data_IF_803797350981
#
_entry.id   IF_803797350981
#
_cell.length_a   1.000
_cell.length_b   1.000
_cell.length_c   1.000
_cell.angle_alpha   90.00
_cell.angle_beta   90.00
_cell.angle_gamma   90.00
#
_symmetry.space_group_name_H-M   'P 1'
#
loop_
_entity.id
_entity.type
_entity.pdbx_description
1 polymer ?
#
# COMPACT_ATOMS: atom_id res chain seq x y z
N UNK A 1 -33.51 -5.06 21.17
CA UNK A 1 -32.48 -5.52 22.39
C UNK A 1 -30.98 -5.25 22.07
N UNK A 2 -30.19 -4.36 21.83
CA UNK A 2 -28.89 -4.20 21.14
C UNK A 2 -27.89 -4.21 22.52
N UNK A 3 -27.04 -5.44 22.40
CA UNK A 3 -25.72 -5.23 23.45
C UNK A 3 -24.84 -4.02 22.82
N UNK A 4 -24.34 -3.49 23.57
CA UNK A 4 -23.58 -2.25 23.32
C UNK A 4 -22.36 -2.62 24.45
N UNK A 5 -21.59 -3.41 23.66
CA UNK A 5 -19.89 -3.57 24.05
C UNK A 5 -18.84 -3.16 23.72
N UNK A 6 -18.91 -1.61 24.14
CA UNK A 6 -18.25 -0.85 23.80
C UNK A 6 -16.44 -0.72 24.86
N UNK A 7 -15.52 -1.37 24.58
CA UNK A 7 -13.92 -0.62 25.33
C UNK A 7 -13.51 0.08 24.86
N UNK A 8 -13.06 1.56 24.89
CA UNK A 8 -12.12 2.07 24.79
C UNK A 8 -10.89 1.79 23.98
N UNK A 9 -10.49 1.94 22.83
CA UNK A 9 -8.98 2.59 22.55
C UNK A 9 -9.01 2.53 21.75
N UNK A 10 -8.00 4.11 21.13
CA UNK A 10 -7.39 4.83 20.29
C UNK A 10 -7.15 4.02 19.14
N UNK A 11 -7.56 4.50 18.21
CA UNK A 11 -7.21 3.96 16.46
C UNK A 11 -6.11 2.97 16.26
N UNK A 12 -5.33 1.94 16.75
CA UNK A 12 -4.89 0.82 16.00
C UNK A 12 -5.37 0.68 14.57
N UNK A 13 -4.64 1.46 13.55
CA UNK A 13 -5.24 0.98 12.27
C UNK A 13 -5.45 -0.09 11.26
N UNK A 14 -5.51 -1.41 12.23
CA UNK A 14 -5.37 -2.36 11.98
C UNK A 14 -6.41 -3.41 11.78
N UNK A 15 -7.38 -3.52 12.22
CA UNK A 15 -8.22 -4.52 12.16
C UNK A 15 -9.68 -4.46 12.56
N UNK A 16 -10.08 -2.92 12.84
CA UNK A 16 -11.60 -3.24 12.87
C UNK A 16 -12.56 -2.32 12.07
N UNK A 17 -11.73 -1.57 11.33
CA UNK A 17 -12.44 -1.33 9.97
C UNK A 17 -13.51 -1.77 9.02
N UNK A 18 -12.99 -2.65 8.62
CA UNK A 18 -13.92 -4.26 8.42
C UNK A 18 -14.51 -5.49 8.88
N UNK A 19 -15.75 -5.22 8.77
CA UNK A 19 -17.01 -6.17 9.67
C UNK A 19 -17.21 -7.48 8.56
N UNK A 20 -17.11 -8.84 8.43
CA UNK A 20 -17.93 -9.57 6.98
C UNK A 20 -18.83 -9.90 8.07
N UNK A 21 -20.47 -9.12 7.39
CA UNK A 21 -21.71 -9.63 7.76
C UNK A 21 -22.06 -10.59 6.54
N UNK A 22 -22.57 -11.96 7.16
CA UNK A 22 -22.78 -12.81 5.70
C UNK A 22 -21.76 -12.94 5.16
N UNK A 23 -21.99 -13.05 3.77
CA UNK A 23 -21.16 -12.79 2.47
C UNK A 23 -20.44 -11.79 2.27
N UNK A 24 -20.97 -10.72 3.01
CA UNK A 24 -20.08 -9.26 2.28
C UNK A 24 -19.58 -8.38 3.61
N UNK A 25 -18.52 -7.69 3.07
CA UNK A 25 -17.81 -6.63 4.16
C UNK A 25 -18.61 -5.61 4.34
N UNK A 26 -18.44 -5.08 5.52
CA UNK A 26 -19.13 -3.60 5.89
C UNK A 26 -17.63 -3.00 5.88
N UNK A 27 -17.94 -1.45 5.40
CA UNK A 27 -17.45 0.18 6.24
C UNK A 27 -17.86 0.41 7.97
N UNK A 28 -17.17 0.16 8.74
CA UNK A 28 -17.38 0.72 9.91
C UNK A 28 -15.96 2.19 10.24
N UNK A 29 -16.40 3.21 11.28
CA UNK A 29 -16.44 4.32 11.36
C UNK A 29 -16.76 5.40 11.92
N UNK A 30 -16.14 5.04 13.00
CA UNK A 30 -16.39 6.10 14.13
C UNK A 30 -16.22 7.71 13.73
N UNK A 31 -17.33 8.48 14.11
CA UNK A 31 -17.12 9.75 14.00
C UNK A 31 -16.87 10.53 14.96
N UNK A 32 -15.86 11.38 14.68
CA UNK A 32 -15.45 12.60 16.04
C UNK A 32 -16.43 13.36 16.69
N UNK A 33 -16.09 12.91 18.00
CA UNK A 33 -17.17 13.19 19.24
C UNK A 33 -17.47 14.84 19.01
N UNK A 34 -16.86 15.87 17.94
CA UNK A 34 -17.16 17.39 17.85
C UNK A 34 -17.70 17.18 16.85
N UNK A 35 -18.20 16.31 15.92
CA UNK A 35 -19.42 16.24 15.11
C UNK A 35 -20.37 15.51 15.55
N UNK A 36 -20.13 15.01 15.76
CA UNK A 36 -21.59 13.57 17.13
C UNK A 36 -22.57 14.72 17.16
N UNK A 37 -22.65 15.21 17.45
CA UNK A 37 -23.75 16.39 17.78
C UNK A 37 -24.07 17.59 16.51
N UNK A 38 -23.35 17.79 15.53
CA UNK A 38 -23.86 18.16 14.69
C UNK A 38 -24.50 16.78 13.42
N UNK A 39 -23.95 15.60 13.54
CA UNK A 39 -24.50 14.57 12.77
C UNK A 39 -25.68 13.67 13.34
N UNK A 40 -26.06 13.77 14.47
CA UNK A 40 -26.81 12.48 15.31
C UNK A 40 -26.05 11.49 14.90
N UNK A 41 -25.06 10.91 14.51
CA UNK A 41 -24.55 9.57 14.14
C UNK A 41 -23.54 9.67 15.20
N UNK A 42 -22.66 8.47 16.06
CA UNK A 42 -21.72 8.00 16.48
C UNK A 42 -20.84 7.19 15.29
N UNK A 43 -21.11 6.45 14.44
CA UNK A 43 -20.80 5.84 13.51
C UNK A 43 -21.15 5.91 12.58
N UNK A 44 -20.42 5.73 11.23
CA UNK A 44 -20.79 5.52 9.46
C UNK A 44 -20.22 4.01 9.97
N UNK A 45 -21.61 3.29 9.10
CA UNK A 45 -21.80 1.71 9.00
C UNK A 45 -22.15 1.91 7.23
N UNK A 46 -21.40 1.21 6.67
CA UNK A 46 -21.93 1.41 5.08
C UNK A 46 -21.74 -0.11 4.59
N UNK A 47 -22.47 -1.27 3.89
CA UNK A 47 -22.03 -2.22 2.75
C UNK A 47 -21.37 -1.85 2.09
N UNK A 48 -20.15 -2.70 2.00
CA UNK A 48 -19.45 -2.61 0.82
C UNK A 48 -19.69 -4.00 -0.70
N UNK A 49 -20.70 -4.00 -0.44
CA UNK A 49 -21.05 -5.40 -1.56
C UNK A 49 -20.27 -6.03 -2.29
N UNK A 50 -19.52 -6.79 -1.23
CA UNK A 50 -18.35 -7.70 -1.60
C UNK A 50 -18.16 -8.20 -1.17
N UNK A 51 -17.94 -9.74 -1.16
CA UNK A 51 -17.38 -10.70 -0.73
C UNK A 51 -15.44 -11.00 -1.11
N UNK A 52 -14.61 -9.79 -1.71
CA UNK A 52 -13.61 -9.89 -1.54
C UNK A 52 -13.13 -9.08 -0.78
N UNK A 53 -12.04 -9.87 -0.19
CA UNK A 53 -11.26 -8.62 1.19
C UNK A 53 -10.08 -7.58 0.65
N UNK A 54 -9.45 -8.16 -0.45
CA UNK A 54 -9.17 -7.01 -1.26
C UNK A 54 -10.17 -5.91 -1.89
N UNK A 55 -10.90 -5.99 -2.40
CA UNK A 55 -11.58 -5.10 -3.24
C UNK A 55 -12.64 -3.91 -2.04
N UNK A 56 -12.85 -5.17 -0.65
CA UNK A 56 -13.60 -4.24 0.51
C UNK A 56 -11.93 -3.50 0.82
N UNK A 57 -11.23 -4.16 1.13
CA UNK A 57 -10.28 -2.81 1.71
C UNK A 57 -9.91 -1.84 0.46
N UNK A 58 -9.91 -1.83 -0.83
CA UNK A 58 -9.71 -0.83 -1.93
C UNK A 58 -10.83 -0.04 -1.36
N UNK A 59 -12.37 -0.22 -1.22
CA UNK A 59 -13.13 0.02 -1.38
C UNK A 59 -13.70 1.10 0.41
N UNK A 60 -12.68 0.88 1.03
CA UNK A 60 -13.16 0.96 2.35
C UNK A 60 -11.72 2.61 2.71
N UNK A 61 -10.55 1.75 2.07
CA UNK A 61 -9.62 3.06 1.92
C UNK A 61 -9.78 4.36 1.62
N UNK A 62 -10.81 4.14 0.13
CA UNK A 62 -11.51 5.27 -0.65
C UNK A 62 -12.39 5.65 -0.27
N UNK A 63 -13.22 5.13 1.17
CA UNK A 63 -14.35 5.37 1.75
C UNK A 63 -13.57 6.17 3.39
N UNK A 64 -12.40 6.05 3.69
CA UNK A 64 -11.74 6.26 4.41
C UNK A 64 -11.79 7.79 4.37
N UNK A 65 -10.55 7.83 3.02
CA UNK A 65 -10.14 8.83 2.60
C UNK A 65 -11.43 10.32 2.34
N UNK A 66 -12.28 10.04 2.01
CA UNK A 66 -13.55 10.73 1.89
C UNK A 66 -13.99 11.72 2.54
N UNK A 67 -14.06 10.28 3.48
CA UNK A 67 -14.89 10.65 4.93
C UNK A 67 -13.76 11.43 6.22
N UNK A 68 -12.40 11.37 5.99
CA UNK A 68 -11.77 12.09 6.73
C UNK A 68 -11.49 13.77 5.89
N UNK A 69 -12.05 14.06 4.80
CA UNK A 69 -12.00 15.12 4.21
C UNK A 69 -13.21 16.05 4.86
N UNK A 70 -14.51 15.03 4.56
CA UNK A 70 -15.50 15.57 4.83
C UNK A 70 -15.39 16.25 6.54
N UNK A 71 -15.12 15.12 7.33
CA UNK A 71 -15.01 15.73 9.15
C UNK A 71 -13.44 16.63 9.12
N UNK A 72 -12.61 17.24 7.90
CA UNK A 72 -11.96 18.14 8.04
C UNK A 72 -12.86 19.57 7.51
N UNK A 73 -13.70 19.53 7.06
CA UNK A 73 -14.20 20.40 6.68
C UNK A 73 -15.17 20.99 7.39
N UNK A 74 -15.93 19.77 7.97
CA UNK A 74 -16.74 20.41 9.31
C UNK A 74 -16.46 20.99 10.34
N UNK A 75 -15.17 20.32 10.64
CA UNK A 75 -14.33 21.37 11.51
C UNK A 75 -13.94 22.76 11.16
N UNK A 76 -13.63 22.56 9.95
CA UNK A 76 -13.20 23.94 9.66
C UNK A 76 -14.51 24.94 9.30
N UNK A 77 -15.81 24.54 9.03
CA UNK A 77 -17.02 25.12 8.79
C UNK A 77 -17.82 25.60 10.58
N UNK A 78 -17.68 25.01 11.13
CA UNK A 78 -18.13 25.09 12.48
C UNK A 78 -19.34 25.13 12.81
N UNK A 79 -19.71 24.20 12.61
CA UNK A 79 -21.35 23.88 12.70
C UNK A 79 -22.49 23.88 11.47
N UNK A 80 -21.97 24.31 10.19
CA UNK A 80 -22.70 24.22 9.08
C UNK A 80 -22.92 23.30 8.33
N UNK A 81 -21.86 21.73 8.81
CA UNK A 81 -22.27 20.69 8.34
C UNK A 81 -23.34 20.23 8.99
N UNK A 82 -23.88 19.47 7.54
CA UNK A 82 -25.10 18.14 7.46
C UNK A 82 -25.39 17.32 7.55
N UNK A 83 -26.07 16.13 8.12
CA UNK A 83 -26.09 14.81 7.78
C UNK A 83 -26.34 14.48 5.92
N UNK A 84 -27.03 15.51 5.42
CA UNK A 84 -27.01 15.29 4.11
C UNK A 84 -26.16 15.49 3.09
N UNK A 85 -24.98 16.17 3.48
CA UNK A 85 -23.83 15.70 2.97
C UNK A 85 -23.03 15.30 2.77
N UNK A 86 -23.16 14.23 4.18
CA UNK A 86 -22.09 13.26 4.46
C UNK A 86 -23.00 12.00 3.69
N UNK A 87 -24.27 12.09 3.85
CA UNK A 87 -25.20 11.09 3.50
C UNK A 87 -24.87 10.88 1.48
N UNK A 88 -24.98 11.87 0.71
CA UNK A 88 -24.58 12.23 -0.52
C UNK A 88 -23.52 11.53 -0.76
N UNK A 89 -22.28 11.87 -0.07
CA UNK A 89 -20.96 11.92 -0.58
C UNK A 89 -20.57 9.98 -0.33
N UNK A 90 -21.57 9.38 0.57
CA UNK A 90 -21.80 8.02 0.78
C UNK A 90 -22.34 7.37 -0.51
N UNK A 91 -23.69 7.68 -0.63
CA UNK A 91 -24.68 7.28 -1.42
C UNK A 91 -24.21 7.91 -3.32
N UNK A 92 -23.37 8.20 -3.46
CA UNK A 92 -22.41 8.77 -4.97
C UNK A 92 -21.43 7.19 -4.93
N UNK A 93 -20.84 6.32 -4.11
CA UNK A 93 -19.99 5.48 -4.24
C UNK A 93 -20.91 3.83 -4.44
N UNK A 94 -22.77 3.64 -4.58
CA UNK A 94 -23.68 2.81 -4.75
C UNK A 94 -24.31 3.26 -6.16
N UNK A 95 -24.13 2.20 -7.05
CA UNK A 95 -23.00 1.48 -7.31
C UNK A 95 -21.91 2.01 -8.48
N UNK A 96 -20.50 2.04 -8.54
CA UNK A 96 -19.92 2.02 -9.58
C UNK A 96 -19.89 0.41 -9.93
N UNK A 97 -21.04 -0.03 -10.39
CA UNK A 97 -20.76 -1.58 -11.12
C UNK A 97 -19.09 -1.23 -11.99
N UNK A 98 -18.31 -1.67 -11.18
CA UNK A 98 -17.40 -2.61 -12.51
C UNK A 98 -17.68 -3.94 -12.50
N UNK A 99 -19.17 -4.27 -12.87
CA UNK A 99 -19.29 -5.39 -13.50
C UNK A 99 -18.02 -6.32 -13.78
N UNK A 100 -17.57 -7.29 -12.96
CA UNK A 100 -16.46 -8.02 -13.55
C UNK A 100 -17.41 -9.07 -14.62
N UNK A 101 -16.76 -8.19 -15.88
CA UNK A 101 -17.00 -9.27 -16.90
C UNK A 101 -16.41 -10.61 -17.00
N UNK A 102 -17.38 -11.81 -16.41
CA UNK A 102 -16.75 -12.84 -16.76
C UNK A 102 -18.00 -13.67 -17.49
N UNK A 103 -18.52 -13.61 -18.77
CA UNK A 103 -18.91 -14.69 -19.48
C UNK A 103 -18.28 -14.84 -20.91
N UNK A 104 -18.37 -16.60 -20.78
CA UNK A 104 -16.99 -16.82 -21.69
C UNK A 104 -17.66 -17.38 -23.26
N UNK A 105 -16.71 -17.27 -24.02
CA UNK A 105 -16.31 -18.30 -25.20
C UNK A 105 -17.29 -18.88 -26.34
N UNK A 106 -17.19 -18.33 -27.73
CA UNK A 106 -17.18 -19.47 -28.86
C UNK A 106 -17.82 -18.16 -29.93
N UNK A 107 -17.64 -18.13 -31.34
CA UNK A 107 -17.28 -18.96 -32.18
C UNK A 107 -16.35 -17.67 -33.53
N UNK A 108 -15.33 -17.88 -33.82
CA UNK A 108 -14.23 -18.23 -35.48
C UNK A 108 -15.28 -17.18 -36.14
N UNK A 109 -14.76 -16.73 -37.55
CA UNK A 109 -13.34 -17.11 -37.51
C UNK A 109 -13.28 -15.75 -39.02
N UNK A 110 -11.93 -15.08 -38.38
CA UNK A 110 -10.79 -15.64 -39.63
C UNK A 110 -10.19 -13.96 -39.97
N UNK A 111 -8.85 -14.91 -40.14
CA UNK A 111 -7.75 -13.91 -41.03
C UNK A 111 -6.94 -12.98 -40.33
N UNK A 112 -5.62 -14.48 -40.38
CA UNK A 112 -3.96 -13.35 -39.79
C UNK A 112 -3.69 -13.00 -41.21
N UNK A 113 -2.54 -12.57 -41.55
CA UNK A 113 -1.42 -12.26 -40.61
C UNK A 113 -0.41 -10.58 -41.31
N UNK A 114 0.32 -9.85 -41.00
CA UNK A 114 1.50 -9.49 -41.17
C UNK A 114 2.23 -8.26 -40.51
N UNK A 115 3.34 -8.85 -40.10
CA UNK A 115 4.33 -7.85 -39.62
C UNK A 115 4.74 -6.60 -40.34
N UNK A 116 4.96 -5.42 -39.86
CA UNK A 116 6.56 -4.72 -40.17
C UNK A 116 6.66 -3.75 -39.23
N UNK A 117 7.77 -3.62 -39.18
CA UNK A 117 9.17 -3.13 -38.19
C UNK A 117 9.11 -1.25 -38.16
N UNK A 118 9.70 -0.92 -36.87
CA UNK A 118 10.03 0.87 -37.24
C UNK A 118 9.74 2.02 -36.45
N UNK A 119 10.76 2.04 -35.33
CA UNK A 119 10.57 3.24 -34.32
C UNK A 119 10.63 4.74 -35.76
N UNK A 120 10.76 6.07 -35.25
CA UNK A 120 10.87 6.39 -33.97
C UNK A 120 10.22 8.29 -34.49
N UNK A 121 9.35 8.92 -33.29
CA UNK A 121 9.15 10.22 -32.77
C UNK A 121 7.75 10.05 -31.99
N UNK A 122 8.05 11.13 -30.98
CA UNK A 122 8.66 12.78 -31.43
C UNK A 122 8.34 12.78 -29.12
N UNK A 123 9.38 13.86 -28.84
CA UNK A 123 9.37 14.42 -27.50
C UNK A 123 8.70 15.11 -26.89
N UNK A 124 7.95 14.85 -26.21
CA UNK A 124 7.18 15.57 -25.32
C UNK A 124 7.61 15.58 -23.72
N UNK A 125 8.74 16.95 -23.33
CA UNK A 125 9.15 17.04 -22.07
C UNK A 125 8.20 17.81 -21.66
N UNK A 126 7.28 16.75 -20.25
CA UNK A 126 7.15 17.88 -19.26
C UNK A 126 7.97 18.28 -18.20
N UNK A 127 8.48 19.45 -18.85
CA UNK A 127 9.63 20.18 -17.34
C UNK A 127 8.46 20.36 -15.88
N UNK A 128 8.99 19.49 -14.93
CA UNK A 128 8.58 19.60 -13.56
C UNK A 128 9.78 20.63 -13.22
N UNK A 129 8.90 21.93 -12.96
CA UNK A 129 9.93 23.24 -12.25
C UNK A 129 10.13 22.02 -10.28
N UNK A 130 11.46 21.35 -10.67
CA UNK A 130 11.37 21.15 -9.47
C UNK A 130 12.42 22.52 -8.63
N UNK A 131 11.35 22.94 -7.28
CA UNK A 131 12.14 23.95 -6.21
C UNK A 131 13.73 23.53 -6.01
N UNK A 132 14.51 24.39 -5.83
CA UNK A 132 15.14 23.84 -5.63
C UNK A 132 15.95 23.31 -4.09
N UNK A 133 16.31 22.32 -4.03
CA UNK A 133 16.18 21.61 -2.67
C UNK A 133 17.59 21.79 -2.22
N UNK A 134 17.40 22.42 -1.00
CA UNK A 134 18.82 23.12 -0.18
C UNK A 134 19.69 22.13 0.17
N UNK A 135 21.16 22.64 -0.46
CA UNK A 135 22.31 22.20 -0.11
C UNK A 135 22.52 21.71 1.62
N UNK A 136 21.45 20.43 1.96
CA UNK A 136 22.48 20.05 3.59
C UNK A 136 23.14 19.32 3.03
N UNK A 137 24.70 19.54 3.96
CA UNK A 137 26.01 18.85 3.71
C UNK A 137 25.51 17.28 3.51
N UNK A 138 26.46 16.75 2.89
CA UNK A 138 25.97 15.02 2.63
C UNK A 138 26.90 14.34 3.85
N UNK A 139 26.07 13.72 4.70
CA UNK A 139 26.20 12.88 5.73
C UNK A 139 27.57 11.30 4.81
N UNK A 140 28.42 11.18 5.94
CA UNK A 140 29.34 10.59 5.01
C UNK A 140 28.56 8.99 4.32
N UNK A 141 28.39 9.30 3.03
CA UNK A 141 28.18 7.08 2.48
C UNK A 141 28.32 6.47 2.79
N UNK A 142 27.63 5.54 3.91
CA UNK A 142 27.65 4.70 4.89
C UNK A 142 27.52 3.57 3.67
N UNK A 143 28.31 2.83 3.31
CA UNK A 143 28.70 1.70 2.45
C UNK A 143 27.71 0.59 2.75
N UNK A 144 26.98 0.17 2.15
CA UNK A 144 26.06 -1.18 2.82
C UNK A 144 27.10 -2.56 3.56
N UNK A 145 28.34 -2.64 3.07
CA UNK A 145 29.23 -3.52 4.22
C UNK A 145 29.25 -2.72 5.73
N UNK A 146 29.33 -1.51 5.63
CA UNK A 146 29.42 -0.78 6.82
C UNK A 146 28.38 -0.75 7.77
N UNK A 147 27.50 -0.94 6.87
CA UNK A 147 25.83 -0.54 7.47
C UNK A 147 25.60 -2.47 7.90
N UNK A 148 26.01 -3.33 7.36
CA UNK A 148 25.86 -4.68 8.22
C UNK A 148 26.52 -4.62 9.12
N UNK A 149 27.96 -4.26 9.24
CA UNK A 149 28.77 -4.23 10.71
C UNK A 149 27.81 -3.43 11.65
N UNK A 150 27.89 -1.94 11.73
CA UNK A 150 27.26 -1.70 12.27
C UNK A 150 25.69 -1.51 13.04
N UNK A 151 24.55 -1.76 12.40
CA UNK A 151 23.69 -2.19 12.80
C UNK A 151 23.23 -3.92 12.81
N UNK A 152 23.74 -4.57 12.60
CA UNK A 152 23.37 -6.35 12.40
C UNK A 152 24.38 -6.98 13.48
N UNK A 153 25.58 -6.64 13.27
CA UNK A 153 26.67 -7.60 13.89
C UNK A 153 27.02 -6.68 15.17
N UNK A 154 27.29 -5.64 15.22
CA UNK A 154 27.40 -4.76 16.57
C UNK A 154 26.14 -4.73 17.57
N UNK A 155 24.89 -5.59 17.36
CA UNK A 155 23.77 -5.50 17.93
C UNK A 155 23.95 -7.03 18.77
N UNK A 156 23.59 -6.46 20.45
CA UNK A 156 23.97 -7.81 21.34
C UNK A 156 23.16 -8.53 21.40
N UNK A 157 21.61 -7.87 21.02
CA UNK A 157 20.03 -9.07 20.88
C UNK A 157 19.80 -9.45 19.85
N UNK A 158 20.88 -10.02 18.49
CA UNK A 158 20.42 -10.70 17.93
C UNK A 158 20.97 -11.97 17.66
N UNK A 159 19.94 -12.92 17.41
CA UNK A 159 20.62 -14.09 17.25
C UNK A 159 21.80 -14.66 15.97
N UNK A 160 22.51 -15.40 16.35
CA UNK A 160 23.82 -15.47 15.44
C UNK A 160 23.00 -15.76 14.25
N UNK A 161 22.03 -16.79 14.07
CA UNK A 161 21.28 -17.06 12.89
C UNK A 161 20.95 -16.12 12.06
N UNK A 162 20.19 -14.70 12.67
CA UNK A 162 19.95 -14.08 12.09
C UNK A 162 20.96 -12.95 11.43
N UNK A 163 22.20 -12.94 12.40
CA UNK A 163 23.03 -12.15 11.78
C UNK A 163 23.46 -13.46 10.52
N UNK A 164 24.42 -14.51 10.70
CA UNK A 164 24.52 -15.14 9.55
C UNK A 164 23.85 -14.85 8.60
N UNK A 165 22.54 -14.93 8.57
CA UNK A 165 21.23 -15.04 7.36
C UNK A 165 21.42 -13.57 6.42
N UNK A 166 21.23 -12.30 7.66
CA UNK A 166 21.40 -10.84 7.20
C UNK A 166 22.98 -11.27 6.29
N UNK A 167 23.92 -11.57 6.67
CA UNK A 167 25.66 -11.77 6.38
C UNK A 167 25.51 -11.97 4.76
N UNK A 168 24.73 -13.07 4.49
CA UNK A 168 24.65 -14.00 3.18
C UNK A 168 23.82 -13.54 2.62
N UNK A 169 22.67 -12.81 2.62
CA UNK A 169 21.80 -12.06 2.15
C UNK A 169 22.37 -10.62 1.37
N UNK A 170 23.41 -9.96 2.15
CA UNK A 170 24.56 -8.66 1.93
C UNK A 170 25.07 -9.33 1.16
N UNK A 171 26.44 -10.63 1.17
CA UNK A 171 27.29 -10.87 0.51
C UNK A 171 26.18 -11.20 -1.30
N UNK A 172 25.13 -12.05 -1.36
CA UNK A 172 25.11 -12.18 -2.51
C UNK A 172 23.91 -10.91 -3.34
N UNK A 173 23.99 -9.21 -2.63
CA UNK A 173 23.48 -8.43 -3.38
C UNK A 173 24.96 -7.67 -3.40
N UNK A 174 25.74 -7.76 -2.55
CA UNK A 174 27.33 -7.07 -3.20
C UNK A 174 28.07 -7.63 -4.24
N UNK A 175 28.02 -9.14 -4.30
CA UNK A 175 28.13 -10.31 -5.37
C UNK A 175 27.44 -9.55 -6.58
N UNK A 176 26.05 -9.29 -6.67
CA UNK A 176 25.24 -8.84 -7.92
C UNK A 176 26.11 -7.41 -8.37
N UNK A 177 25.24 -6.60 -7.57
CA UNK A 177 25.85 -4.92 -7.87
C UNK A 177 26.23 -4.42 -7.17
N UNK A 178 27.70 -4.80 -6.53
CA UNK A 178 28.63 -4.16 -6.26
C UNK A 178 28.39 -3.26 -5.05
N UNK A 179 29.25 -3.42 -3.47
CA UNK A 179 29.04 -2.39 -2.67
C UNK A 179 28.55 -0.89 -2.69
N UNK A 180 27.11 -0.48 -2.74
CA UNK A 180 26.80 0.67 -2.67
C UNK A 180 26.76 1.43 -1.61
N UNK A 181 26.59 2.73 -1.47
CA UNK A 181 26.18 3.58 -0.49
C UNK A 181 24.40 3.26 -0.25
N UNK A 182 24.21 3.29 0.81
CA UNK A 182 22.95 2.80 1.55
C UNK A 182 21.36 4.23 0.82
N UNK A 183 22.55 4.85 0.59
CA UNK A 183 21.27 6.31 -0.17
C UNK A 183 21.19 6.06 -1.73
N UNK A 184 21.84 5.27 -2.25
CA UNK A 184 21.68 5.01 -3.56
C UNK A 184 20.91 3.55 -3.87
N UNK A 185 20.59 2.75 -2.66
CA UNK A 185 19.62 1.72 -2.99
C UNK A 185 18.31 2.18 -2.98
N UNK A 186 17.93 2.52 -4.25
CA UNK A 186 16.04 2.49 -4.59
C UNK A 186 15.67 1.82 -4.84
N UNK A 187 14.17 1.87 -5.08
CA UNK A 187 12.97 0.88 -5.37
C UNK A 187 13.92 -0.32 -6.63
N UNK A 188 14.40 0.66 -7.40
CA UNK A 188 14.70 0.20 -8.70
C UNK A 188 15.81 -0.98 -8.13
N UNK A 189 16.64 -0.67 -7.30
CA UNK A 189 17.56 -1.92 -7.34
C UNK A 189 16.92 -2.77 -6.19
N UNK A 190 16.29 -2.72 -5.50
CA UNK A 190 15.37 -3.74 -4.51
C UNK A 190 14.62 -4.52 -5.73
N UNK A 191 13.81 -4.02 -6.70
CA UNK A 191 13.27 -5.11 -7.36
C UNK A 191 14.43 -5.86 -8.16
N UNK A 192 15.00 -5.54 -8.77
CA UNK A 192 16.39 -6.08 -9.42
C UNK A 192 16.66 -6.98 -8.58
N UNK A 193 17.33 -7.33 -7.77
CA UNK A 193 17.27 -7.79 -6.34
C UNK A 193 16.45 -9.23 -6.16
N UNK A 194 15.52 -8.44 -5.94
CA UNK A 194 14.16 -9.63 -5.65
C UNK A 194 14.05 -10.42 -7.07
N UNK A 195 14.07 -9.82 -8.00
CA UNK A 195 14.04 -11.09 -9.49
C UNK A 195 15.50 -11.44 -9.60
N UNK A 196 16.23 -11.00 -9.15
CA UNK A 196 17.59 -12.14 -9.18
C UNK A 196 17.69 -13.25 -8.36
N UNK A 197 17.28 -12.80 -7.15
CA UNK A 197 16.48 -13.76 -5.71
C UNK A 197 15.84 -14.67 -6.37
N UNK A 198 14.83 -14.80 -7.49
CA UNK A 198 13.47 -15.14 -7.84
C UNK A 198 14.33 -16.77 -9.20
N UNK A 199 15.33 -16.22 -9.85
CA UNK A 199 15.83 -16.75 -10.89
C UNK A 199 17.05 -17.41 -10.72
N UNK A 200 17.56 -17.23 -9.07
CA UNK A 200 18.54 -18.28 -9.02
C UNK A 200 17.86 -19.84 -8.60
N UNK A 201 18.51 -20.50 -8.44
CA UNK A 201 18.35 -22.43 -8.38
C UNK A 201 17.99 -22.34 -7.44
N UNK A 202 17.01 -22.68 -6.66
CA UNK A 202 16.37 -23.09 -5.57
C UNK A 202 17.58 -24.30 -4.10
N UNK A 203 18.74 -24.42 -4.98
CA UNK A 203 19.58 -25.12 -4.57
C UNK A 203 20.84 -24.63 -3.71
N UNK A 204 20.85 -23.10 -3.90
CA UNK A 204 21.65 -22.19 -3.16
C UNK A 204 21.45 -21.99 -2.07
N UNK A 205 20.12 -21.97 -1.59
CA UNK A 205 19.52 -22.48 0.25
C UNK A 205 20.14 -23.23 0.82
N UNK A 206 20.37 -24.32 0.64
CA UNK A 206 20.88 -25.45 1.08
C UNK A 206 21.79 -25.90 0.63
N UNK A 207 22.77 -25.28 0.98
CA UNK A 207 24.39 -25.97 0.85
C UNK A 207 24.25 -26.82 2.65
N UNK A 208 24.67 -28.20 1.93
CA UNK A 208 24.24 -29.14 3.27
C UNK A 208 26.02 -28.77 3.87
N UNK A 209 26.39 -28.87 4.88
CA UNK A 209 27.74 -29.15 5.09
C UNK A 209 28.12 -30.29 4.63
N UNK A 210 29.33 -30.60 4.32
CA UNK A 210 30.13 -31.53 4.11
C UNK A 210 30.96 -31.45 5.31
#
# INVERSE_FOLDING_TARGET
MGERDFPGCLPSLGTHMLRLIGSHYHFRRAVPVVLQACLGKTEISLSLQTESKFLARQRAAALYARTGEVFHKARTMQGRFSDKELTSLLTFQSPVTLEPEKNAQGAEATSAPQRKTVKPREKLTCKVIRKPRRTKKKPPALMLSGALMQFVLSNPNASTDTKEATQRTVALYIRAFGDTPVSDIGGSQAGAFRDLLLTLPATLAKVKAI
#
